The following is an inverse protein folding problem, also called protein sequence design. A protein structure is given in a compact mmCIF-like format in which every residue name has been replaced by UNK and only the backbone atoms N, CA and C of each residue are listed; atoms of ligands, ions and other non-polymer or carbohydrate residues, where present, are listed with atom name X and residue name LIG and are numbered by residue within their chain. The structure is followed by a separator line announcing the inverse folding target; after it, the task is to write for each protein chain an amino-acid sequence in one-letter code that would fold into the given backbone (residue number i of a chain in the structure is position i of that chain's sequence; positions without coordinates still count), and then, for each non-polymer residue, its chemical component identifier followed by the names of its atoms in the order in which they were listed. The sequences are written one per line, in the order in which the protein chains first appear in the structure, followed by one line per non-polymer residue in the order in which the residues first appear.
data_IF_823964945725
#
_entry.id   IF_823964945725
#
_cell.length_a   1.000
_cell.length_b   1.000
_cell.length_c   1.000
_cell.angle_alpha   90.00
_cell.angle_beta   90.00
_cell.angle_gamma   90.00
#
_symmetry.space_group_name_H-M   'P 1'
#
loop_
_entity.id
_entity.type
_entity.pdbx_description
1 polymer ?
#
# COMPACT_ATOMS: atom_id res chain seq x y z
N UNK A 1 -43.88 -59.14 -15.60
CA UNK A 1 -41.84 -59.41 -14.82
C UNK A 1 -40.98 -59.54 -15.95
N UNK A 2 -41.01 -58.29 -17.17
CA UNK A 2 -40.60 -58.20 -18.54
C UNK A 2 -39.57 -56.75 -18.10
N UNK A 3 -39.47 -55.50 -17.53
CA UNK A 3 -38.91 -54.63 -16.70
C UNK A 3 -37.06 -55.31 -15.81
N UNK A 4 -37.46 -56.19 -15.71
CA UNK A 4 -36.16 -56.89 -14.51
C UNK A 4 -35.16 -57.76 -15.76
N UNK A 5 -35.83 -57.84 -16.54
CA UNK A 5 -34.73 -58.43 -17.68
C UNK A 5 -33.52 -57.47 -18.96
N UNK A 6 -34.72 -56.59 -19.17
CA UNK A 6 -33.79 -55.47 -19.84
C UNK A 6 -32.81 -54.61 -19.06
N UNK A 7 -32.97 -54.02 -18.19
CA UNK A 7 -31.69 -54.16 -17.19
C UNK A 7 -30.63 -54.87 -17.20
N UNK A 8 -30.53 -56.28 -17.22
CA UNK A 8 -29.97 -57.53 -17.32
C UNK A 8 -29.10 -57.23 -18.59
N UNK A 9 -29.50 -57.09 -19.31
CA UNK A 9 -29.17 -57.51 -20.60
C UNK A 9 -28.28 -55.99 -21.01
N UNK A 10 -28.24 -54.86 -20.66
CA UNK A 10 -27.93 -53.78 -20.95
C UNK A 10 -26.62 -53.56 -19.93
N UNK A 11 -26.43 -54.08 -18.93
CA UNK A 11 -25.28 -54.19 -17.68
C UNK A 11 -24.76 -55.33 -18.16
N UNK A 12 -24.56 -56.70 -18.92
CA UNK A 12 -23.77 -57.50 -19.26
C UNK A 12 -23.16 -56.90 -20.57
N UNK A 13 -23.75 -56.21 -21.27
CA UNK A 13 -23.13 -55.87 -22.44
C UNK A 13 -22.34 -54.49 -22.29
N UNK A 14 -22.51 -53.75 -21.35
CA UNK A 14 -21.56 -52.69 -20.94
C UNK A 14 -20.24 -53.19 -20.17
N UNK A 15 -19.50 -54.24 -20.11
CA UNK A 15 -18.99 -54.86 -19.47
C UNK A 15 -17.54 -54.64 -19.95
N UNK A 16 -16.90 -54.59 -19.31
CA UNK A 16 -15.28 -54.26 -20.14
C UNK A 16 -14.74 -55.66 -20.98
N UNK A 17 -14.91 -56.74 -20.49
CA UNK A 17 -14.66 -57.94 -20.65
C UNK A 17 -15.79 -58.77 -21.72
N UNK A 18 -16.48 -57.89 -22.86
CA UNK A 18 -18.03 -58.88 -22.85
C UNK A 18 -17.20 -59.50 -23.93
N UNK A 19 -17.13 -60.63 -24.12
CA UNK A 19 -17.25 -61.81 -25.19
C UNK A 19 -18.02 -62.42 -26.28
N UNK A 20 -18.63 -61.58 -27.36
CA UNK A 20 -19.51 -61.42 -28.35
C UNK A 20 -19.62 -63.06 -28.34
N UNK A 21 -19.03 -64.01 -28.90
CA UNK A 21 -18.90 -65.34 -29.65
C UNK A 21 -19.29 -66.06 -28.52
N UNK A 22 -18.61 -66.08 -27.25
CA UNK A 22 -19.71 -66.82 -26.18
C UNK A 22 -20.97 -66.51 -26.01
N UNK A 23 -21.14 -65.38 -25.83
CA UNK A 23 -22.78 -64.49 -25.54
C UNK A 23 -23.59 -64.95 -27.03
N UNK A 24 -23.51 -65.16 -28.16
CA UNK A 24 -24.03 -65.75 -29.05
C UNK A 24 -24.27 -66.92 -28.66
N UNK A 25 -22.90 -67.72 -28.38
CA UNK A 25 -23.26 -69.32 -28.64
C UNK A 25 -24.16 -69.95 -27.53
N UNK A 26 -24.04 -68.97 -26.26
CA UNK A 26 -24.90 -69.46 -25.10
C UNK A 26 -26.39 -69.36 -25.42
N UNK A 27 -26.69 -68.21 -25.94
CA UNK A 27 -27.83 -68.02 -26.89
C UNK A 27 -28.98 -68.60 -27.60
N UNK A 28 -28.04 -69.30 -28.66
CA UNK A 28 -28.28 -70.34 -29.86
C UNK A 28 -28.45 -71.32 -29.10
N UNK A 29 -28.53 -71.61 -28.03
CA UNK A 29 -29.54 -73.17 -27.18
C UNK A 29 -30.35 -72.82 -26.49
N UNK A 30 -30.76 -71.47 -26.66
CA UNK A 30 -32.18 -71.52 -26.24
C UNK A 30 -33.41 -71.70 -27.28
N UNK A 31 -33.28 -72.10 -28.68
CA UNK A 31 -33.88 -71.99 -29.32
C UNK A 31 -34.22 -70.79 -30.37
N UNK A 32 -34.60 -70.85 -31.60
CA UNK A 32 -34.87 -69.66 -32.85
C UNK A 32 -35.57 -68.50 -32.66
N UNK A 33 -36.47 -69.26 -31.88
CA UNK A 33 -37.88 -67.67 -31.36
C UNK A 33 -37.24 -66.72 -30.42
N UNK A 34 -36.05 -67.28 -29.50
CA UNK A 34 -35.86 -66.71 -28.56
C UNK A 34 -34.43 -65.99 -28.90
N UNK A 35 -33.90 -66.31 -30.25
CA UNK A 35 -32.80 -65.48 -30.90
C UNK A 35 -33.05 -64.09 -31.08
N UNK A 36 -34.74 -64.52 -31.76
CA UNK A 36 -35.35 -63.78 -32.83
C UNK A 36 -35.52 -62.46 -32.01
N UNK A 37 -36.46 -62.90 -31.06
CA UNK A 37 -36.67 -61.84 -30.02
C UNK A 37 -35.74 -61.23 -29.11
N UNK A 38 -34.56 -61.90 -28.95
CA UNK A 38 -32.95 -61.18 -28.57
C UNK A 38 -32.32 -59.82 -28.99
N UNK A 39 -32.52 -60.62 -30.92
CA UNK A 39 -31.95 -59.84 -31.34
C UNK A 39 -32.76 -58.27 -31.79
N UNK A 40 -34.18 -58.23 -31.29
CA UNK A 40 -34.97 -57.21 -31.48
C UNK A 40 -34.73 -56.29 -30.34
N UNK A 41 -34.69 -56.94 -29.08
CA UNK A 41 -34.22 -56.04 -27.92
C UNK A 41 -32.93 -55.55 -27.74
N UNK A 42 -31.93 -56.51 -28.34
CA UNK A 42 -30.30 -55.67 -28.84
C UNK A 42 -30.86 -54.67 -29.77
N UNK A 43 -31.52 -54.75 -30.78
CA UNK A 43 -31.82 -53.35 -31.74
C UNK A 43 -32.49 -52.15 -31.09
N UNK A 44 -33.39 -52.52 -30.17
CA UNK A 44 -34.30 -51.34 -29.79
C UNK A 44 -33.21 -50.75 -28.46
N UNK A 45 -32.58 -51.33 -27.84
CA UNK A 45 -31.28 -50.59 -26.73
C UNK A 45 -30.62 -49.92 -27.36
N UNK A 46 -29.87 -50.11 -28.60
CA UNK A 46 -28.75 -49.71 -29.63
C UNK A 46 -29.96 -48.57 -29.88
N UNK A 47 -30.74 -48.65 -30.03
CA UNK A 47 -31.50 -47.22 -30.82
C UNK A 47 -31.62 -46.31 -29.59
N UNK A 48 -32.16 -46.87 -28.16
CA UNK A 48 -32.16 -46.35 -27.44
C UNK A 48 -30.84 -45.29 -27.06
N UNK A 49 -29.78 -46.77 -27.03
CA UNK A 49 -28.51 -45.79 -26.53
C UNK A 49 -27.83 -44.91 -27.26
N UNK A 50 -27.93 -44.90 -28.39
CA UNK A 50 -27.60 -43.81 -30.00
C UNK A 50 -28.26 -42.91 -29.38
N UNK A 51 -29.98 -42.56 -28.75
CA UNK A 51 -30.52 -41.51 -28.84
C UNK A 51 -30.22 -40.91 -27.66
N UNK A 52 -29.74 -41.72 -26.42
CA UNK A 52 -29.46 -41.03 -25.41
C UNK A 52 -28.28 -40.04 -25.30
N UNK A 53 -27.31 -40.75 -26.07
CA UNK A 53 -25.73 -40.42 -26.30
C UNK A 53 -25.81 -39.13 -26.96
N UNK A 54 -26.37 -38.81 -28.15
CA UNK A 54 -26.79 -38.13 -29.23
C UNK A 54 -27.14 -36.92 -28.00
N UNK A 55 -28.27 -36.96 -27.44
CA UNK A 55 -29.04 -36.08 -26.73
C UNK A 55 -28.14 -35.09 -24.97
N UNK A 56 -27.00 -36.69 -24.50
CA UNK A 56 -26.09 -36.43 -23.58
C UNK A 56 -25.02 -35.51 -23.87
N UNK A 57 -24.78 -35.50 -25.60
CA UNK A 57 -23.49 -35.19 -26.40
C UNK A 57 -24.18 -33.44 -26.59
N UNK A 58 -25.70 -33.78 -27.19
CA UNK A 58 -25.77 -32.40 -27.32
C UNK A 58 -26.81 -30.73 -26.40
N UNK A 59 -26.69 -31.85 -25.23
CA UNK A 59 -26.97 -31.03 -24.06
C UNK A 59 -25.58 -30.85 -23.19
N UNK A 60 -24.63 -31.40 -23.60
CA UNK A 60 -23.07 -31.19 -22.73
C UNK A 60 -22.25 -29.83 -23.73
N UNK A 61 -22.97 -30.36 -25.23
CA UNK A 61 -22.05 -29.36 -26.34
C UNK A 61 -21.89 -28.02 -25.57
N UNK A 62 -23.16 -27.19 -25.53
CA UNK A 62 -23.23 -25.76 -25.16
C UNK A 62 -22.33 -25.64 -23.77
N UNK A 63 -22.03 -26.37 -22.83
CA UNK A 63 -21.09 -26.59 -21.67
C UNK A 63 -19.37 -26.50 -22.52
N UNK A 64 -19.36 -27.45 -23.33
CA UNK A 64 -17.89 -27.70 -23.74
C UNK A 64 -17.46 -26.24 -24.32
N UNK A 65 -18.48 -25.88 -25.32
CA UNK A 65 -18.27 -24.92 -26.11
C UNK A 65 -18.13 -23.87 -25.70
N UNK A 66 -18.77 -23.20 -24.78
CA UNK A 66 -18.62 -22.57 -23.60
C UNK A 66 -17.09 -22.41 -22.65
N UNK A 67 -17.30 -23.41 -22.47
CA UNK A 67 -15.96 -23.52 -21.61
C UNK A 67 -14.39 -23.40 -22.43
N UNK A 68 -14.67 -24.09 -23.58
CA UNK A 68 -13.00 -23.51 -24.69
C UNK A 68 -13.28 -22.52 -25.28
N UNK A 69 -14.29 -21.77 -24.90
CA UNK A 69 -14.08 -20.14 -25.34
C UNK A 69 -13.78 -19.46 -24.38
N UNK A 70 -14.19 -19.74 -22.59
CA UNK A 70 -13.70 -18.98 -21.75
C UNK A 70 -11.77 -19.11 -21.60
N UNK A 71 -11.68 -20.28 -22.03
CA UNK A 71 -10.23 -21.04 -21.77
C UNK A 71 -9.40 -20.42 -22.76
N UNK A 72 -9.86 -20.08 -23.54
CA UNK A 72 -9.27 -19.38 -24.66
C UNK A 72 -9.31 -17.99 -24.68
N UNK A 73 -10.20 -17.24 -24.12
CA UNK A 73 -10.70 -15.65 -23.88
C UNK A 73 -9.33 -15.62 -22.73
N UNK A 74 -8.99 -16.45 -21.78
CA UNK A 74 -8.48 -16.44 -20.46
C UNK A 74 -7.02 -16.73 -20.84
N UNK A 75 -6.66 -17.44 -21.97
CA UNK A 75 -5.33 -17.67 -22.67
C UNK A 75 -4.70 -16.46 -23.02
N UNK A 76 -5.84 -15.80 -23.76
CA UNK A 76 -5.40 -14.68 -24.56
C UNK A 76 -4.80 -13.35 -23.74
N UNK A 77 -5.58 -13.16 -22.77
CA UNK A 77 -6.06 -12.57 -21.17
C UNK A 77 -4.43 -12.59 -20.34
N UNK A 78 -4.26 -13.79 -20.47
CA UNK A 78 -3.03 -14.13 -19.86
C UNK A 78 -1.39 -13.78 -20.41
N UNK A 79 -1.76 -14.14 -22.22
CA UNK A 79 -0.74 -13.10 -23.13
C UNK A 79 -0.62 -11.90 -23.33
N UNK A 80 -1.81 -11.48 -22.82
CA UNK A 80 -1.18 -9.99 -22.90
C UNK A 80 -0.55 -9.60 -21.50
N UNK A 81 -1.37 -9.93 -20.06
CA UNK A 81 -0.74 -9.21 -18.82
C UNK A 81 0.77 -9.99 -18.64
N UNK A 82 1.46 -10.83 -19.32
CA UNK A 82 2.84 -11.50 -19.74
C UNK A 82 3.75 -10.28 -20.41
N UNK A 83 3.05 -10.01 -21.53
CA UNK A 83 3.45 -8.42 -22.60
C UNK A 83 3.32 -7.40 -21.71
N UNK A 84 2.43 -7.32 -20.85
CA UNK A 84 2.41 -5.57 -20.53
C UNK A 84 3.88 -5.83 -18.78
N UNK A 85 3.55 -6.64 -18.43
CA UNK A 85 4.95 -7.01 -17.80
C UNK A 85 6.38 -7.11 -18.35
N UNK A 86 6.26 -7.56 -19.53
CA UNK A 86 8.10 -7.55 -19.69
C UNK A 86 8.00 -6.55 -20.64
N UNK A 87 7.51 -5.48 -20.73
CA UNK A 87 7.68 -4.72 -21.50
C UNK A 87 7.40 -3.15 -20.04
N UNK A 88 6.91 -3.28 -18.94
CA UNK A 88 7.06 -2.89 -17.55
C UNK A 88 8.52 -2.83 -17.21
N UNK A 89 8.72 -3.92 -16.88
CA UNK A 89 10.05 -4.72 -16.27
C UNK A 89 11.10 -4.03 -17.29
N UNK A 90 11.47 -4.04 -18.56
CA UNK A 90 12.55 -3.64 -19.76
C UNK A 90 12.02 -2.05 -19.65
N UNK A 91 10.74 -1.08 -19.00
CA UNK A 91 10.95 -0.08 -18.94
C UNK A 91 11.73 1.04 -17.76
N UNK A 92 11.27 0.02 -16.71
CA UNK A 92 12.10 -0.24 -15.37
C UNK A 92 13.54 -0.13 -15.51
N UNK A 93 13.65 -1.13 -15.99
CA UNK A 93 15.44 -1.52 -16.53
C UNK A 93 15.68 -0.38 -17.21
N UNK A 94 15.32 0.24 -18.31
CA UNK A 94 15.93 1.20 -18.92
C UNK A 94 15.91 2.49 -18.32
N UNK A 95 14.86 2.81 -17.49
CA UNK A 95 14.63 4.14 -16.44
C UNK A 95 15.70 3.81 -15.56
N UNK A 96 16.00 2.72 -14.87
CA UNK A 96 17.44 2.55 -14.05
C UNK A 96 18.84 2.64 -15.04
N UNK A 97 19.20 2.53 -16.00
CA UNK A 97 20.54 2.63 -16.38
C UNK A 97 20.33 4.16 -16.90
N UNK A 98 19.26 4.46 -17.35
CA UNK A 98 19.34 5.80 -18.17
C UNK A 98 19.44 7.19 -17.01
N UNK A 99 19.34 6.29 -15.71
CA UNK A 99 19.43 7.38 -14.48
C UNK A 99 20.73 7.28 -13.63
N UNK A 100 21.64 6.10 -14.63
CA UNK A 100 22.80 5.79 -14.70
C UNK A 100 23.48 6.13 -15.61
N UNK A 101 23.24 6.41 -16.82
CA UNK A 101 24.05 7.27 -17.89
C UNK A 101 24.23 8.45 -17.70
N UNK A 102 22.92 9.33 -17.48
CA UNK A 102 22.79 10.63 -17.43
C UNK A 102 24.13 11.19 -16.28
N UNK A 103 24.81 11.05 -15.46
CA UNK A 103 26.09 11.23 -14.87
C UNK A 103 27.39 10.66 -15.22
N UNK A 104 27.50 10.55 -16.63
CA UNK A 104 28.53 10.18 -16.97
C UNK A 104 29.14 10.44 -17.81
N UNK A 105 28.54 11.62 -18.42
CA UNK A 105 28.47 12.76 -19.97
C UNK A 105 29.88 13.71 -19.30
N UNK A 106 29.90 14.00 -17.69
CA UNK A 106 31.07 15.22 -17.55
C UNK A 106 32.08 14.60 -16.61
N UNK A 107 33.33 14.75 -17.09
CA UNK A 107 34.67 14.40 -16.61
C UNK A 107 35.20 13.38 -16.52
N UNK A 108 36.31 12.95 -17.46
CA UNK A 108 37.56 12.52 -17.54
C UNK A 108 38.22 13.01 -16.39
N UNK A 109 39.25 12.03 -15.64
CA UNK A 109 39.92 12.45 -14.51
C UNK A 109 39.81 10.91 -13.11
N UNK A 110 40.52 10.71 -13.31
CA UNK A 110 41.02 8.98 -12.69
C UNK A 110 40.88 8.81 -10.84
N UNK A 111 40.42 8.19 -10.48
CA UNK A 111 40.43 7.28 -9.04
C UNK A 111 39.67 7.57 -7.59
N UNK A 112 38.64 6.74 -7.24
CA UNK A 112 38.46 6.58 -6.01
C UNK A 112 37.77 7.51 -5.20
N UNK A 113 36.22 7.58 -5.31
CA UNK A 113 35.50 7.01 -4.11
C UNK A 113 34.36 7.39 -4.62
N UNK A 114 33.56 6.19 -5.10
CA UNK A 114 32.01 6.09 -5.27
C UNK A 114 31.29 6.94 -4.34
N UNK A 115 31.13 7.99 -3.97
CA UNK A 115 29.81 8.61 -3.09
C UNK A 115 28.75 8.09 -3.77
N UNK A 116 28.05 7.29 -3.12
CA UNK A 116 26.81 7.02 -3.49
C UNK A 116 25.66 7.69 -2.98
N UNK A 117 25.40 8.83 -3.97
CA UNK A 117 23.67 9.57 -3.40
C UNK A 117 23.14 8.86 -2.43
N UNK A 118 23.05 9.50 -1.12
CA UNK A 118 22.21 9.31 0.18
C UNK A 118 20.63 9.22 -0.13
N UNK A 119 20.15 10.38 -1.42
CA UNK A 119 19.01 10.12 -1.42
C UNK A 119 18.80 8.67 -2.26
N UNK A 120 19.64 7.85 -2.47
CA UNK A 120 19.14 6.60 -3.14
C UNK A 120 18.97 5.43 -1.92
N UNK A 121 19.93 5.77 -1.21
CA UNK A 121 19.76 4.51 -0.03
C UNK A 121 18.46 4.87 0.92
N UNK A 122 18.38 6.08 1.31
CA UNK A 122 17.33 6.76 1.59
C UNK A 122 15.88 5.85 0.89
N UNK A 123 16.01 6.08 -0.45
CA UNK A 123 14.56 5.77 -1.08
C UNK A 123 14.59 3.99 -0.90
N UNK A 124 15.93 3.52 -1.28
CA UNK A 124 15.40 1.56 -1.14
C UNK A 124 15.23 1.70 0.19
N UNK A 125 15.38 1.74 1.19
CA UNK A 125 15.22 1.76 3.02
C UNK A 125 13.80 1.60 2.84
N UNK A 126 12.93 2.77 2.63
CA UNK A 126 11.51 3.23 2.66
C UNK A 126 10.55 1.99 1.54
N UNK A 127 11.45 1.28 0.53
CA UNK A 127 10.83 0.61 -0.57
C UNK A 127 10.71 -0.68 0.37
N UNK A 128 11.70 -1.22 1.17
CA UNK A 128 11.87 -2.33 2.09
C UNK A 128 10.39 -1.85 3.03
N UNK A 129 10.04 -1.05 3.67
CA UNK A 129 8.94 -1.04 4.29
C UNK A 129 7.77 -0.93 3.63
N UNK A 130 7.23 -0.68 2.45
CA UNK A 130 6.20 -0.45 2.08
C UNK A 130 5.74 -2.55 1.50
N UNK A 131 7.20 -3.18 1.59
CA UNK A 131 6.98 -4.20 1.13
C UNK A 131 6.74 -5.18 2.32
N UNK A 132 6.65 -4.80 3.52
CA UNK A 132 6.91 -5.85 4.78
C UNK A 132 5.67 -5.39 5.54
N UNK A 133 5.56 -3.94 5.27
CA UNK A 133 4.19 -3.84 6.32
C UNK A 133 3.07 -2.82 5.16
N UNK A 134 1.75 -3.52 5.80
CA UNK A 134 0.47 -3.00 5.32
C UNK A 134 -0.18 -2.05 5.65
N UNK A 135 -0.33 -1.01 4.86
CA UNK A 135 -0.96 0.40 5.65
C UNK A 135 0.16 1.38 5.63
N UNK A 136 1.47 1.74 5.20
CA UNK A 136 2.27 2.07 5.71
C UNK A 136 2.30 3.67 4.48
N UNK A 137 2.36 3.81 3.71
CA UNK A 137 1.97 4.44 2.29
C UNK A 137 2.07 5.86 2.99
N UNK A 138 1.09 6.69 3.72
CA UNK A 138 1.75 7.32 4.37
C UNK A 138 2.55 7.85 4.65
N UNK A 139 3.57 7.38 5.34
CA UNK A 139 4.63 7.24 6.27
C UNK A 139 6.04 7.30 5.31
N UNK A 140 5.93 7.04 4.25
CA UNK A 140 6.91 7.05 3.08
C UNK A 140 6.85 8.09 2.17
N UNK A 141 5.54 8.81 2.01
CA UNK A 141 5.75 10.01 1.19
C UNK A 141 6.04 10.72 1.77
N UNK A 142 6.27 11.15 3.06
CA UNK A 142 6.96 12.55 3.67
C UNK A 142 8.58 12.67 3.09
N UNK A 143 8.68 13.50 2.27
CA UNK A 143 9.74 13.86 2.17
C UNK A 143 10.88 13.93 3.05
N UNK A 144 12.49 13.51 2.55
CA UNK A 144 13.41 13.61 3.81
C UNK A 144 13.56 12.44 4.57
N UNK A 145 12.53 11.60 4.42
CA UNK A 145 12.61 11.05 5.55
C UNK A 145 12.99 9.74 5.53
N UNK A 146 13.71 9.12 6.71
CA UNK A 146 14.83 8.13 6.41
C UNK A 146 14.58 7.15 7.09
N UNK A 147 14.98 5.48 7.17
CA UNK A 147 15.03 4.67 8.31
C UNK A 147 16.32 4.44 8.93
N UNK A 148 15.90 4.83 10.57
CA UNK A 148 17.17 4.69 11.30
C UNK A 148 17.61 3.15 11.62
N UNK A 149 16.67 2.59 12.12
CA UNK A 149 16.81 1.69 12.77
C UNK A 149 15.54 1.09 12.80
N UNK A 150 15.63 -0.35 12.88
CA UNK A 150 14.32 -1.24 12.95
C UNK A 150 14.55 -2.52 13.85
N UNK A 151 13.46 -3.31 14.69
CA UNK A 151 13.80 -4.48 15.39
C UNK A 151 12.02 -5.13 16.09
N UNK A 152 12.44 -6.32 16.06
CA UNK A 152 11.40 -7.02 16.88
C UNK A 152 10.93 -6.60 18.44
N UNK A 153 9.91 -6.44 19.35
CA UNK A 153 9.97 -5.96 20.21
C UNK A 153 8.65 -6.92 20.62
N UNK A 154 8.53 -7.14 21.68
CA UNK A 154 7.22 -7.63 22.34
C UNK A 154 6.32 -6.37 23.40
N UNK A 155 4.95 -6.21 23.11
CA UNK A 155 4.06 -5.25 23.77
C UNK A 155 3.69 -6.25 24.58
N UNK A 156 3.74 -5.45 25.70
CA UNK A 156 3.35 -5.84 27.46
C UNK A 156 2.58 -4.97 27.82
N UNK A 157 1.59 -5.44 28.45
CA UNK A 157 0.67 -5.01 29.23
C UNK A 157 1.35 -4.34 30.52
N UNK A 158 0.49 -2.52 30.73
CA UNK A 158 1.55 -1.95 31.56
C UNK A 158 1.37 -2.80 33.17
N UNK A 159 -0.17 -3.28 33.29
CA UNK A 159 -0.51 -3.41 34.76
C UNK A 159 0.13 -5.20 34.63
N UNK A 160 -0.71 -6.17 33.63
CA UNK A 160 -0.27 -7.72 34.38
C UNK A 160 1.12 -7.88 33.72
N UNK A 161 2.12 -7.07 33.18
CA UNK A 161 3.16 -7.04 32.73
C UNK A 161 2.82 -8.68 32.30
N UNK A 162 1.78 -8.71 31.44
CA UNK A 162 1.48 -10.26 29.95
C UNK A 162 2.14 -9.40 28.91
N UNK A 163 2.01 -10.49 27.80
CA UNK A 163 2.43 -10.77 26.59
C UNK A 163 1.73 -10.18 26.02
N UNK A 164 1.17 -8.76 25.52
CA UNK A 164 -0.16 -9.25 24.47
C UNK A 164 0.43 -9.18 23.43
N UNK A 165 1.25 -9.01 22.64
CA UNK A 165 1.54 -9.38 21.13
C UNK A 165 2.88 -9.11 20.72
N UNK A 166 3.10 -9.64 19.55
CA UNK A 166 4.83 -9.51 19.32
C UNK A 166 5.00 -8.07 17.91
N UNK A 167 5.56 -7.43 18.35
CA UNK A 167 5.62 -5.76 17.15
C UNK A 167 6.57 -5.72 16.69
N UNK A 168 6.88 -5.02 15.84
CA UNK A 168 8.55 -4.53 14.71
C UNK A 168 8.09 -3.20 14.73
N UNK A 169 8.91 -2.04 15.47
CA UNK A 169 9.32 -1.50 15.43
C UNK A 169 10.45 -0.59 14.74
N UNK A 170 10.09 0.91 13.86
CA UNK A 170 10.79 1.01 12.66
C UNK A 170 11.19 2.59 13.48
N UNK A 171 12.55 2.91 13.65
CA UNK A 171 12.79 4.04 14.33
C UNK A 171 13.81 5.12 12.72
N UNK A 172 12.43 6.12 12.59
CA UNK A 172 12.91 6.96 11.51
C UNK A 172 13.68 8.40 12.15
N UNK A 173 13.99 8.71 11.04
CA UNK A 173 14.44 10.38 11.26
C UNK A 173 13.73 11.43 12.28
N UNK A 174 12.25 11.58 12.35
CA UNK A 174 11.51 12.36 12.58
C UNK A 174 10.22 11.33 13.93
N UNK A 175 10.34 10.16 13.77
CA UNK A 175 9.18 9.32 14.38
C UNK A 175 9.53 8.20 14.57
N UNK A 176 8.52 7.35 15.54
CA UNK A 176 8.96 6.21 15.64
C UNK A 176 7.77 5.43 15.05
N UNK A 177 7.74 4.39 14.18
CA UNK A 177 6.54 3.37 14.16
C UNK A 177 6.47 2.00 14.69
N UNK A 178 5.66 1.40 14.85
CA UNK A 178 5.01 0.45 15.14
C UNK A 178 4.12 -0.16 14.28
N UNK A 179 4.52 -1.21 14.39
CA UNK A 179 3.75 -2.57 13.26
C UNK A 179 3.16 -4.06 14.02
N UNK A 180 2.18 -4.05 14.40
CA UNK A 180 1.74 -5.35 14.73
C UNK A 180 2.29 -6.76 13.49
N UNK A 181 2.42 -7.96 14.28
CA UNK A 181 2.83 -8.68 13.88
C UNK A 181 1.17 -9.38 12.92
N UNK A 182 1.35 -10.06 11.97
CA UNK A 182 0.41 -10.83 10.84
C UNK A 182 0.51 -12.03 11.15
N UNK A 183 -0.29 -12.63 11.85
CA UNK A 183 -0.44 -14.30 11.76
C UNK A 183 -0.61 -15.14 10.97
N UNK A 184 -1.47 -14.62 9.73
CA UNK A 184 -2.05 -14.93 8.17
C UNK A 184 -1.20 -14.00 7.35
N UNK A 185 -0.36 -14.68 6.41
CA UNK A 185 0.64 -13.98 5.68
C UNK A 185 0.18 -14.02 4.21
N UNK A 186 -0.44 -13.29 3.50
CA UNK A 186 -0.71 -12.73 2.43
C UNK A 186 0.51 -12.23 1.63
N UNK A 187 1.26 -13.27 1.21
CA UNK A 187 2.10 -12.46 0.34
C UNK A 187 3.40 -11.94 1.19
N UNK A 188 4.13 -10.97 0.56
CA UNK A 188 6.03 -10.53 1.20
C UNK A 188 5.27 -9.98 2.60
N UNK A 189 4.18 -9.33 2.16
CA UNK A 189 3.42 -8.18 3.80
C UNK A 189 3.53 -9.23 4.88
N UNK A 190 4.93 -8.99 5.84
CA UNK A 190 4.83 -9.43 7.15
C UNK A 190 4.37 -8.69 8.50
N UNK A 191 4.16 -7.76 8.22
CA UNK A 191 3.23 -6.60 9.31
C UNK A 191 2.60 -5.76 8.85
N UNK A 192 1.59 -5.08 9.90
CA UNK A 192 0.25 -4.28 9.73
C UNK A 192 0.86 -3.16 10.27
N UNK A 193 0.36 -2.00 9.75
CA UNK A 193 0.93 -0.65 10.54
C UNK A 193 0.13 -0.43 11.51
N UNK A 194 0.26 -0.26 13.03
CA UNK A 194 -0.33 -0.14 14.64
C UNK A 194 -0.57 1.38 14.16
N UNK A 195 0.87 2.23 14.52
CA UNK A 195 0.51 3.98 14.92
C UNK A 195 1.72 3.96 14.03
N UNK A 196 2.06 5.51 14.09
CA UNK A 196 3.32 6.49 13.70
C UNK A 196 3.16 7.68 15.33
N UNK A 197 4.41 7.64 15.81
CA UNK A 197 4.60 8.19 17.08
C UNK A 197 5.39 9.19 16.70
N UNK A 198 5.32 10.87 16.70
CA UNK A 198 6.49 11.90 16.47
C UNK A 198 7.53 11.55 17.92
N UNK A 199 8.42 12.00 17.60
CA UNK A 199 9.65 12.35 18.33
C UNK A 199 9.89 13.25 19.57
N UNK A 200 8.78 13.88 19.54
CA UNK A 200 8.54 15.52 20.14
C UNK A 200 7.89 15.27 20.94
N UNK A 201 6.70 14.39 21.54
CA UNK A 201 5.56 14.23 22.34
C UNK A 201 5.96 12.85 22.89
N UNK A 202 6.99 12.12 22.73
CA UNK A 202 7.54 10.44 23.07
C UNK A 202 8.66 10.78 24.12
N UNK A 203 8.11 10.38 25.12
CA UNK A 203 9.35 10.35 26.47
C UNK A 203 9.57 8.44 26.54
N UNK A 204 10.49 8.16 26.79
CA UNK A 204 11.42 6.80 27.04
C UNK A 204 11.80 6.44 28.41
N UNK A 205 11.22 5.59 29.23
CA UNK A 205 11.43 5.17 30.63
C UNK A 205 12.13 3.54 30.62
N UNK A 206 13.47 3.69 31.14
CA UNK A 206 13.90 2.52 30.76
C UNK A 206 13.43 1.60 32.50
N UNK A 207 13.03 0.47 32.31
CA UNK A 207 12.02 -0.45 33.21
C UNK A 207 13.12 -1.13 33.58
N UNK A 208 13.60 -1.35 35.17
CA UNK A 208 14.82 -1.97 35.87
C UNK A 208 13.93 -3.27 35.59
N UNK A 209 14.52 -4.45 35.65
CA UNK A 209 14.33 -6.03 35.47
C UNK A 209 13.79 -6.13 37.15
N UNK A 210 12.63 -6.73 37.13
CA UNK A 210 12.02 -7.11 37.74
C UNK A 210 10.98 -8.37 37.79
N UNK A 211 11.16 -9.34 38.90
CA UNK A 211 10.12 -10.47 38.53
C UNK A 211 10.22 -11.06 37.19
N UNK A 212 9.32 -11.20 36.35
CA UNK A 212 8.75 -11.15 34.98
C UNK A 212 9.33 -10.71 33.67
N UNK A 213 9.62 -9.01 34.36
CA UNK A 213 10.18 -8.45 33.58
C UNK A 213 11.76 -8.26 33.30
N UNK A 214 11.88 -8.32 31.98
CA UNK A 214 13.49 -8.50 32.14
C UNK A 214 13.50 -7.72 30.42
N UNK A 215 14.51 -6.71 30.29
CA UNK A 215 14.58 -5.90 29.19
C UNK A 215 13.66 -5.30 28.47
N UNK A 216 12.91 -4.88 29.50
CA UNK A 216 11.54 -3.64 28.96
C UNK A 216 12.25 -2.75 29.18
N UNK A 217 11.29 -1.88 28.40
CA UNK A 217 11.12 -0.20 28.65
C UNK A 217 10.03 0.09 27.85
N UNK A 218 9.77 1.58 28.85
CA UNK A 218 8.22 2.21 28.50
C UNK A 218 8.43 3.37 27.34
N UNK A 219 7.47 3.46 26.75
CA UNK A 219 7.17 4.62 25.97
C UNK A 219 5.59 5.26 26.43
N UNK A 220 6.20 6.54 26.75
CA UNK A 220 4.93 7.65 26.77
C UNK A 220 4.68 8.33 25.75
N UNK A 221 3.37 8.31 25.37
CA UNK A 221 2.93 8.69 23.84
C UNK A 221 1.62 9.67 24.16
N UNK A 222 1.54 10.75 24.75
CA UNK A 222 0.20 11.02 25.57
C UNK A 222 -0.88 10.79 24.94
N UNK A 223 -1.76 10.64 25.17
CA UNK A 223 -2.59 10.35 26.86
C UNK A 223 -1.82 8.79 27.31
N UNK A 224 -1.26 8.27 26.10
CA UNK A 224 -0.86 6.36 25.99
C UNK A 224 0.02 6.39 26.59
N UNK A 225 0.35 5.12 27.42
CA UNK A 225 2.02 4.85 27.64
C UNK A 225 1.89 3.38 27.81
N UNK A 226 2.61 2.59 26.88
CA UNK A 226 3.05 1.39 26.57
C UNK A 226 4.87 1.03 26.53
N UNK A 227 3.85 -0.50 26.98
CA UNK A 227 5.69 -1.13 27.96
C UNK A 227 5.59 -2.02 26.68
N UNK A 228 7.50 -1.90 26.15
CA UNK A 228 7.87 -2.81 25.15
C UNK A 228 9.17 -3.83 26.11
N UNK A 229 8.89 -5.18 25.24
CA UNK A 229 10.11 -5.89 25.66
C UNK A 229 11.12 -6.18 24.49
N UNK A 230 12.49 -5.91 24.53
CA UNK A 230 13.41 -6.76 23.86
C UNK A 230 13.65 -7.71 24.14
N UNK A 231 14.81 -8.53 22.87
CA UNK A 231 14.82 -9.82 22.90
C UNK A 231 16.28 -10.25 23.78
N UNK A 232 16.56 -9.00 24.49
CA UNK A 232 18.02 -8.77 25.44
C UNK A 232 18.29 -8.08 26.04
N UNK A 233 18.88 -7.76 26.85
CA UNK A 233 19.90 -6.60 27.78
C UNK A 233 20.35 -5.59 26.50
N UNK A 234 21.36 -6.44 25.39
CA UNK A 234 21.90 -5.73 24.64
C UNK A 234 21.41 -4.94 23.70
N UNK A 235 20.17 -5.31 23.14
CA UNK A 235 19.22 -5.15 22.44
C UNK A 235 18.46 -4.10 23.06
N UNK A 236 17.97 -3.86 24.07
CA UNK A 236 17.13 -2.81 25.19
C UNK A 236 18.41 -1.80 25.05
N UNK A 237 19.76 -1.66 25.79
CA UNK A 237 20.30 -0.54 25.50
C UNK A 237 20.52 0.13 24.53
N UNK A 238 20.87 -0.75 23.68
CA UNK A 238 20.87 -0.17 21.77
C UNK A 238 19.55 0.47 21.45
N UNK A 239 18.60 -0.26 21.86
CA UNK A 239 17.45 0.09 21.46
C UNK A 239 17.27 2.19 22.53
N UNK A 240 17.64 2.04 23.29
CA UNK A 240 16.91 3.13 24.42
C UNK A 240 18.76 4.49 23.72
N UNK A 241 19.72 3.80 23.77
CA UNK A 241 20.76 4.57 23.14
C UNK A 241 20.20 5.73 21.75
N UNK A 242 19.87 4.76 20.92
CA UNK A 242 19.39 4.80 19.34
C UNK A 242 18.49 5.83 19.37
N UNK A 243 17.46 6.17 20.27
CA UNK A 243 16.23 6.43 20.24
C UNK A 243 16.46 8.12 21.00
N UNK A 244 17.49 7.66 21.93
CA UNK A 244 17.68 9.21 22.42
C UNK A 244 18.88 9.88 21.43
N UNK A 245 19.47 9.28 21.13
CA UNK A 245 20.29 9.80 20.27
C UNK A 245 19.90 10.54 18.41
N UNK A 246 18.76 9.76 17.86
CA UNK A 246 17.54 10.35 17.49
C UNK A 246 17.11 11.61 17.85
N UNK A 247 16.25 11.59 18.56
CA UNK A 247 15.50 12.52 19.40
C UNK A 247 16.45 13.79 19.48
N UNK A 248 18.14 13.78 19.88
CA UNK A 248 18.69 14.62 20.10
C UNK A 248 19.28 15.21 18.79
N UNK A 249 19.47 14.31 17.27
CA UNK A 249 19.73 14.50 16.41
C UNK A 249 18.62 15.91 15.79
N UNK A 250 17.56 15.03 16.23
CA UNK A 250 16.18 16.00 15.34
C UNK A 250 16.27 16.82 15.96
N UNK A 251 16.26 17.28 17.59
CA UNK A 251 16.22 18.93 18.14
C UNK A 251 17.40 19.76 17.47
N UNK A 252 18.58 18.96 17.36
CA UNK A 252 19.40 19.82 17.07
C UNK A 252 19.15 20.58 15.46
N UNK A 253 18.92 19.40 14.65
CA UNK A 253 18.21 20.14 13.04
C UNK A 253 16.91 20.95 13.44
N UNK A 254 15.76 20.74 14.18
CA UNK A 254 14.70 21.82 14.20
C UNK A 254 15.47 23.01 14.73
N UNK A 255 16.92 23.23 16.04
CA UNK A 255 16.81 24.04 16.22
C UNK A 255 18.04 24.94 15.40
N UNK A 256 18.95 24.49 14.17
CA UNK A 256 19.23 25.11 13.10
C UNK A 256 18.31 25.35 12.39
N UNK A 257 17.27 24.50 11.74
CA UNK A 257 16.52 25.02 11.09
C UNK A 257 15.57 26.49 11.22
N UNK A 258 15.26 26.35 12.61
CA UNK A 258 14.72 28.11 13.38
C UNK A 258 15.92 29.21 13.25
N UNK A 259 16.79 28.56 13.97
CA UNK A 259 17.94 29.80 13.36
C UNK A 259 18.28 30.17 11.82
N UNK A 260 18.14 29.51 10.93
CA UNK A 260 18.27 29.62 9.94
C UNK A 260 17.37 30.41 9.33
N UNK A 261 15.75 30.36 9.87
CA UNK A 261 14.45 30.95 9.44
C UNK A 261 14.48 32.05 9.92
N UNK A 262 15.28 32.25 11.04
CA UNK A 262 15.76 33.71 11.61
C UNK A 262 16.57 34.66 10.96
N UNK A 263 17.39 34.09 11.03
CA UNK A 263 18.30 34.86 10.19
C UNK A 263 18.35 35.00 8.80
N UNK A 264 17.11 34.31 8.29
CA UNK A 264 16.38 34.89 6.45
C UNK A 264 15.25 35.60 6.66
N UNK A 265 14.58 35.49 7.99
CA UNK A 265 14.03 36.82 8.27
C UNK A 265 14.63 38.37 8.58
N UNK A 266 15.30 38.58 9.40
CA UNK A 266 16.55 39.28 9.62
C UNK A 266 17.21 40.41 8.49
N UNK A 267 17.56 38.81 7.19
CA UNK A 267 17.84 39.82 6.09
C UNK A 267 17.49 40.28 5.30
N UNK A 268 15.55 39.81 5.13
CA UNK A 268 14.45 39.96 4.50
C UNK A 268 14.24 41.53 5.17
N UNK A 269 14.08 41.51 6.42
CA UNK A 269 14.09 43.32 7.29
C UNK A 269 14.79 44.16 7.04
N UNK A 270 15.98 43.87 6.79
CA UNK A 270 17.24 44.65 6.59
C UNK A 270 17.51 45.21 5.23
N UNK A 271 16.35 45.84 4.38
CA UNK A 271 16.19 46.84 3.17
C UNK A 271 16.32 48.41 3.72
N UNK A 272 17.30 49.35 3.85
CA UNK A 272 16.92 50.58 4.11
C UNK A 272 16.17 50.98 3.22
N UNK A 273 15.12 51.72 3.97
CA UNK A 273 14.59 52.79 3.20
C UNK A 273 15.35 54.16 2.83
N UNK A 274 15.58 53.94 1.23
CA UNK A 274 15.92 55.32 1.24
C UNK A 274 15.55 54.95 -0.81
N UNK A 275 14.56 56.03 -0.99
CA UNK A 275 14.18 56.22 -2.43
C UNK A 275 12.54 55.58 -2.84
N UNK A 276 11.51 55.80 -2.27
CA UNK A 276 10.19 56.19 -2.86
C UNK A 276 10.33 57.76 -3.72
N UNK A 277 11.30 57.65 -4.78
CA UNK A 277 10.19 58.52 -5.40
C UNK A 277 9.63 58.32 -6.75
N UNK A 278 8.58 58.93 -6.38
CA UNK A 278 7.68 58.71 -7.87
C UNK A 278 7.60 58.82 -9.15
N UNK A 279 7.52 57.81 -10.10
CA UNK A 279 7.34 58.23 -11.58
C UNK A 279 5.99 57.49 -11.82
N UNK A 280 5.29 58.16 -12.55
CA UNK A 280 3.55 57.70 -13.56
C UNK A 280 4.27 57.08 -14.18
N UNK A 281 4.50 55.74 -15.17
CA UNK A 281 4.29 55.50 -16.33
C UNK A 281 3.35 54.62 -16.61
N UNK A 282 2.24 54.72 -17.29
CA UNK A 282 1.01 53.87 -17.80
C UNK A 282 1.74 52.81 -18.77
N UNK A 283 1.95 51.56 -18.21
CA UNK A 283 1.70 50.10 -19.19
C UNK A 283 1.13 49.13 -18.97
N UNK A 284 0.10 48.78 -19.25
CA UNK A 284 -0.78 47.82 -19.09
C UNK A 284 -0.48 46.33 -18.99
N UNK A 285 0.51 45.84 -17.97
CA UNK A 285 0.72 44.60 -18.37
C UNK A 285 1.83 44.09 -16.86
N UNK A 286 1.93 44.67 -15.80
CA UNK A 286 2.78 43.97 -14.66
C UNK A 286 2.02 44.00 -13.45
N UNK A 287 0.77 44.47 -13.39
CA UNK A 287 -0.43 43.88 -11.92
C UNK A 287 -0.70 42.44 -11.93
N UNK A 288 -0.21 41.75 -12.30
CA UNK A 288 -0.18 40.03 -12.46
C UNK A 288 0.56 39.10 -11.63
N UNK A 289 1.87 39.85 -11.55
CA UNK A 289 3.19 39.09 -11.04
C UNK A 289 3.72 40.16 -9.47
N UNK A 290 3.54 40.63 -9.25
CA UNK A 290 3.64 41.47 -7.97
C UNK A 290 2.94 40.69 -6.80
N UNK A 291 1.27 40.38 -6.87
CA UNK A 291 0.55 39.92 -6.24
C UNK A 291 0.30 38.61 -6.09
N UNK A 292 1.40 37.79 -6.79
CA UNK A 292 1.60 36.58 -6.85
C UNK A 292 1.95 35.69 -5.36
N UNK A 293 3.22 37.16 -4.89
CA UNK A 293 3.97 36.37 -3.80
C UNK A 293 3.45 36.88 -2.30
N UNK A 294 2.38 38.37 -2.39
CA UNK A 294 1.97 38.71 -0.79
C UNK A 294 0.62 37.68 -0.99
N UNK A 295 0.05 36.65 -1.62
CA UNK A 295 -1.12 36.04 -1.81
C UNK A 295 -0.53 34.50 -0.60
N UNK A 296 0.47 33.93 -0.68
CA UNK A 296 1.38 33.36 0.13
C UNK A 296 1.85 33.24 1.68
N UNK A 297 1.79 34.82 1.85
CA UNK A 297 2.00 35.56 3.24
C UNK A 297 0.38 35.65 3.84
N UNK A 298 -0.17 35.36 3.57
CA UNK A 298 -1.47 35.62 4.62
C UNK A 298 -1.29 35.68 5.96
N UNK A 299 -0.63 35.86 6.80
CA UNK A 299 -0.94 35.71 8.14
C UNK A 299 -1.88 36.77 8.70
N UNK A 300 -2.15 37.53 7.83
CA UNK A 300 -3.89 38.41 8.55
C UNK A 300 -5.17 37.55 8.15
N UNK A 301 -4.95 36.57 7.81
CA UNK A 301 -5.90 35.72 7.45
C UNK A 301 -6.21 34.62 9.01
N UNK A 302 -4.93 34.61 9.53
CA UNK A 302 -4.99 33.69 10.80
C UNK A 302 -5.78 34.76 12.12
N UNK A 303 -5.31 36.18 11.90
CA UNK A 303 -5.46 36.90 12.81
C UNK A 303 -7.08 37.32 12.62
N UNK A 304 -7.29 37.28 11.20
CA UNK A 304 -8.88 37.72 10.89
C UNK A 304 -10.00 37.20 11.99
N UNK A 305 -9.85 36.15 12.22
CA UNK A 305 -11.39 35.36 13.34
C UNK A 305 -11.03 36.29 14.89
N UNK A 306 -9.85 36.91 15.44
CA UNK A 306 -9.50 37.83 16.41
C UNK A 306 -9.91 39.23 15.86
N UNK A 307 -9.67 39.76 15.14
CA UNK A 307 -10.26 40.96 14.64
C UNK A 307 -11.66 41.16 14.62
N UNK A 308 -12.18 40.19 13.45
CA UNK A 308 -13.72 40.39 13.49
C UNK A 308 -14.45 40.19 14.92
N UNK A 309 -13.62 38.87 15.83
CA UNK A 309 -14.41 39.26 17.31
C UNK A 309 -13.89 40.40 18.21
N UNK A 310 -13.04 41.24 17.88
CA UNK A 310 -12.62 42.62 18.32
C UNK A 310 -13.84 43.30 17.98
N UNK A 311 -13.91 43.31 16.68
CA UNK A 311 -14.66 44.94 15.91
C UNK A 311 -16.66 44.43 16.40
N UNK A 312 -16.65 43.02 16.79
CA UNK A 312 -18.05 42.55 17.32
C UNK A 312 -17.87 43.34 18.91
N UNK A 313 -16.76 43.17 19.45
CA UNK A 313 -17.25 43.34 21.17
C UNK A 313 -17.15 44.55 21.13
N UNK A 314 -16.48 45.83 20.30
CA UNK A 314 -16.70 47.14 20.18
C UNK A 314 -17.83 48.08 19.63
N UNK A 315 -18.56 47.08 18.95
CA UNK A 315 -20.06 47.55 18.49
C UNK A 315 -19.67 47.87 16.74
N UNK A 316 -18.61 47.73 16.34
CA UNK A 316 -18.09 48.43 15.27
C UNK A 316 -18.67 47.00 14.02
N UNK A 317 -19.64 47.42 13.29
CA UNK A 317 -20.25 46.81 12.63
C UNK A 317 -19.81 46.91 11.23
N UNK A 318 -19.33 48.38 10.84
CA UNK A 318 -19.01 48.67 9.35
C UNK A 318 -17.50 48.10 9.10
N UNK A 319 -16.72 48.31 10.11
CA UNK A 319 -14.99 47.06 10.25
C UNK A 319 -15.10 45.61 10.09
N UNK A 320 -16.56 45.38 10.92
CA UNK A 320 -16.58 43.79 11.07
C UNK A 320 -17.18 43.35 9.38
N UNK A 321 -18.00 43.82 8.92
CA UNK A 321 -18.46 43.82 7.62
C UNK A 321 -17.24 43.69 6.22
N UNK A 322 -16.46 44.96 6.58
CA UNK A 322 -15.25 45.55 5.56
C UNK A 322 -14.27 43.93 5.55
N UNK A 323 -14.20 43.17 6.42
CA UNK A 323 -13.00 42.42 7.48
C UNK A 323 -13.90 41.05 6.36
N UNK A 324 -14.88 40.58 6.74
CA UNK A 324 -15.49 39.49 6.05
C UNK A 324 -15.41 39.83 4.42
N UNK A 325 -15.79 40.84 3.82
CA UNK A 325 -15.79 41.19 2.27
C UNK A 325 -14.37 40.75 2.07
N UNK A 326 -13.62 41.28 2.59
CA UNK A 326 -12.22 41.13 2.15
C UNK A 326 -11.63 39.38 2.33
N UNK A 327 -12.18 38.80 3.07
CA UNK A 327 -11.82 37.60 3.21
C UNK A 327 -12.52 36.46 2.22
N UNK A 328 -13.91 36.79 1.84
CA UNK A 328 -14.49 36.68 0.61
C UNK A 328 -13.91 36.11 -0.62
N UNK A 329 -13.56 37.87 -1.22
CA UNK A 329 -12.67 38.16 -2.24
C UNK A 329 -11.38 37.24 -2.22
N UNK A 330 -10.85 37.01 -0.90
CA UNK A 330 -9.65 36.36 -1.10
C UNK A 330 -10.07 35.19 -0.82
N UNK A 331 -10.77 34.14 -0.49
CA UNK A 331 -11.34 32.78 -0.53
C UNK A 331 -11.61 32.76 -1.77
N UNK A 332 -12.18 33.40 -2.93
CA UNK A 332 -12.92 33.26 -4.31
C UNK A 332 -11.58 33.65 -5.06
N UNK A 333 -10.69 34.28 -4.75
CA UNK A 333 -9.36 34.16 -5.83
C UNK A 333 -8.87 32.75 -5.80
N UNK A 334 -8.24 32.55 -4.35
CA UNK A 334 -7.29 30.80 -4.20
C UNK A 334 -8.60 30.17 -4.85
N UNK A 335 -9.89 29.87 -4.66
CA UNK A 335 -10.60 28.81 -5.18
C UNK A 335 -10.47 28.97 -7.64
N UNK A 336 -9.80 30.33 -7.67
CA UNK A 336 -10.09 30.42 -9.02
C UNK A 336 -8.81 30.12 -9.72
N UNK A 337 -7.48 30.59 -8.49
CA UNK A 337 -6.10 29.70 -9.27
C UNK A 337 -6.15 28.25 -9.03
N UNK A 338 -7.18 27.81 -8.05
CA UNK A 338 -6.78 25.97 -8.11
C UNK A 338 -7.71 25.18 -9.01
N UNK A 339 -8.33 26.01 -10.00
CA UNK A 339 -9.25 25.52 -11.12
C UNK A 339 -8.18 25.68 -12.40
#
# INVERSE_FOLDING_TARGET
MEGRVEHGLARVLSKQDFDPDHFVSKQTENGEDQLLVMKQKIQILSDETAHALKHNVYKNYSQFIETAKEISILEGEMYQLSHILTEEKSLMSSMMEMSLVSDKAIVEQPKEQTQENPEDDTRKNLAFLLEKVEGCSSVTEVPGRHLIHNGDLAELDAESFTQIQKVHAFLLNDSLMIATWLPNRRGPVRYRFQGLYELDSLAIVNVRDAGPIKNAFKILMFPDAKMYQADGAKAKRHWLDILEETKKAKASRDKQKKEAAILLAEQQAHTPEEERKSFPIEDDSETMVAIETDCLNADWIQELPEDLDMCIAQRDFEGAVDLVEKGIVYCVYILMLSL
#
